data_IF_969648598067
#
_entry.id   IF_969648598067
#
_cell.length_a   1.000
_cell.length_b   1.000
_cell.length_c   1.000
_cell.angle_alpha   90.00
_cell.angle_beta   90.00
_cell.angle_gamma   90.00
#
_symmetry.space_group_name_H-M   'P 1'
#
loop_
_entity.id
_entity.type
_entity.pdbx_description
1 polymer ?
#
# COMPACT_ATOMS: atom_id res chain seq x y z
N UNK A 1 -23.85 13.38 2.61
CA UNK A 1 -23.85 13.02 0.76
C UNK A 1 -25.08 12.60 0.49
N UNK A 2 -25.02 13.62 -1.26
CA UNK A 2 -26.57 13.61 -1.53
C UNK A 2 -26.54 11.72 -2.34
N UNK A 3 -27.64 11.04 -1.93
CA UNK A 3 -27.15 9.80 -2.77
C UNK A 3 -27.80 9.72 -4.07
N UNK A 4 -27.95 10.71 -4.93
CA UNK A 4 -27.84 11.22 -6.04
C UNK A 4 -26.71 11.18 -7.08
N UNK A 5 -25.51 11.27 -6.12
CA UNK A 5 -24.24 11.44 -6.33
C UNK A 5 -23.20 10.41 -7.25
N UNK A 6 -23.45 8.87 -6.55
CA UNK A 6 -22.85 7.68 -6.78
C UNK A 6 -22.95 7.64 -7.82
N UNK A 7 -21.92 7.14 -8.87
CA UNK A 7 -21.91 6.26 -10.46
C UNK A 7 -22.22 5.00 -9.90
N UNK A 8 -21.59 4.30 -9.43
CA UNK A 8 -21.00 2.99 -9.01
C UNK A 8 -21.28 1.99 -8.07
N UNK A 9 -20.57 2.93 -6.85
CA UNK A 9 -21.21 2.28 -5.37
C UNK A 9 -22.63 2.32 -5.18
N UNK A 10 -23.17 1.68 -4.38
CA UNK A 10 -24.92 1.35 -3.86
C UNK A 10 -24.82 2.22 -2.30
N UNK A 11 -25.06 3.08 -2.32
CA UNK A 11 -25.17 3.81 -0.75
C UNK A 11 -25.86 2.93 -0.11
N UNK A 12 -27.08 1.99 0.19
CA UNK A 12 -27.39 1.38 0.67
C UNK A 12 -26.46 -0.44 1.25
N UNK A 13 -25.16 -0.38 0.43
CA UNK A 13 -24.53 -1.25 0.13
C UNK A 13 -23.39 -1.35 1.48
N UNK A 14 -22.82 -2.41 2.21
CA UNK A 14 -21.68 -2.19 2.75
C UNK A 14 -20.28 -2.87 2.19
N UNK A 15 -19.25 -1.91 2.52
CA UNK A 15 -18.26 -2.46 1.34
C UNK A 15 -17.02 -2.51 2.31
N UNK A 16 -16.07 -3.95 2.30
CA UNK A 16 -15.31 -4.10 2.97
C UNK A 16 -13.74 -3.63 2.09
N UNK A 17 -12.35 -3.15 2.51
CA UNK A 17 -10.98 -3.37 1.79
C UNK A 17 -11.17 -4.32 0.42
N UNK A 18 -11.21 -5.84 0.76
CA UNK A 18 -11.59 -6.92 -0.34
C UNK A 18 -12.46 -7.16 -1.19
N UNK A 19 -13.74 -5.71 -0.43
CA UNK A 19 -14.81 -6.36 -2.26
C UNK A 19 -14.16 -5.09 -2.95
N UNK A 20 -13.25 -3.81 -2.84
CA UNK A 20 -13.29 -3.41 -3.61
C UNK A 20 -12.62 -3.59 -4.89
N UNK A 21 -11.57 -4.70 -4.55
CA UNK A 21 -10.79 -5.71 -5.38
C UNK A 21 -11.62 -6.56 -6.63
N UNK A 22 -12.92 -6.62 -6.27
CA UNK A 22 -14.36 -7.97 -7.31
C UNK A 22 -14.84 -7.06 -7.79
N UNK A 23 -15.01 -5.81 -7.26
CA UNK A 23 -15.81 -4.50 -8.01
C UNK A 23 -15.54 -4.46 -9.47
N UNK A 24 -16.34 -4.56 -10.44
CA UNK A 24 -16.19 -4.66 -12.04
C UNK A 24 -15.87 -3.23 -12.51
N UNK A 25 -15.65 -2.02 -11.57
CA UNK A 25 -16.09 -0.76 -11.90
C UNK A 25 -14.16 -0.29 -11.94
N UNK A 26 -13.94 0.86 -12.75
CA UNK A 26 -12.94 1.65 -13.05
C UNK A 26 -12.66 2.45 -11.60
N UNK A 27 -11.57 1.87 -11.43
CA UNK A 27 -10.73 3.51 -9.99
C UNK A 27 -11.15 4.22 -10.03
N UNK A 28 -11.18 5.19 -11.34
CA UNK A 28 -11.49 6.24 -11.42
C UNK A 28 -13.07 7.02 -10.76
N UNK A 29 -13.92 5.81 -10.87
CA UNK A 29 -15.25 6.10 -10.80
C UNK A 29 -15.75 5.63 -9.09
N UNK A 30 -14.88 4.42 -8.79
CA UNK A 30 -14.76 4.09 -7.41
C UNK A 30 -14.20 5.20 -6.59
N UNK A 31 -13.10 5.58 -6.85
CA UNK A 31 -12.16 6.95 -5.86
C UNK A 31 -13.13 8.03 -5.98
N UNK A 32 -14.49 8.61 -7.19
CA UNK A 32 -14.77 9.70 -7.21
C UNK A 32 -15.97 9.50 -5.96
N UNK A 33 -16.39 8.11 -6.19
CA UNK A 33 -17.83 7.79 -5.03
C UNK A 33 -17.24 7.86 -3.42
N UNK A 34 -16.10 7.90 -3.25
CA UNK A 34 -15.26 8.03 -2.22
C UNK A 34 -15.35 9.67 -1.68
N UNK A 35 -15.42 10.51 -2.86
CA UNK A 35 -15.04 12.08 -2.77
C UNK A 35 -13.51 12.30 -3.20
N UNK A 36 -12.47 11.46 -3.78
CA UNK A 36 -10.91 11.47 -4.53
C UNK A 36 -11.20 11.59 -5.92
N UNK A 37 -10.17 11.99 -6.47
CA UNK A 37 -9.53 12.03 -8.27
C UNK A 37 -8.35 11.13 -8.16
N UNK A 38 -8.91 10.41 -9.36
CA UNK A 38 -7.40 9.70 -9.72
C UNK A 38 -6.68 10.03 -10.82
N UNK A 39 -5.07 9.55 -10.45
CA UNK A 39 -4.46 9.72 -11.31
C UNK A 39 -3.66 8.89 -11.40
N UNK A 40 -2.65 8.70 -12.87
CA UNK A 40 -1.35 7.72 -12.97
C UNK A 40 -0.32 8.47 -13.90
N UNK A 41 0.71 8.50 -12.79
CA UNK A 41 1.91 8.94 -13.77
C UNK A 41 2.70 8.19 -12.77
N UNK A 42 4.32 8.82 -13.22
CA UNK A 42 5.57 8.84 -12.97
C UNK A 42 5.62 9.47 -11.59
N UNK A 43 5.80 8.84 -10.37
CA UNK A 43 6.04 10.03 -8.94
C UNK A 43 7.35 9.92 -8.72
N UNK A 44 7.16 10.98 -8.01
CA UNK A 44 8.85 11.22 -7.42
C UNK A 44 8.69 10.94 -5.75
N UNK A 45 8.42 9.45 -5.56
CA UNK A 45 8.71 9.00 -4.13
C UNK A 45 9.54 9.41 -3.60
N UNK A 46 9.70 9.97 -1.94
CA UNK A 46 11.12 9.66 -1.22
C UNK A 46 11.82 8.79 -0.78
N UNK A 47 12.91 9.28 -0.96
CA UNK A 47 13.84 8.43 -1.05
C UNK A 47 14.86 8.11 0.43
N UNK A 48 15.28 6.81 1.30
CA UNK A 48 16.65 7.19 2.16
C UNK A 48 17.93 6.64 1.10
N UNK A 49 18.68 7.24 0.45
CA UNK A 49 19.51 6.69 -0.02
C UNK A 49 20.91 5.49 0.76
N UNK A 50 21.32 4.81 0.36
CA UNK A 50 22.42 4.02 1.23
C UNK A 50 21.79 3.42 2.37
N UNK A 51 21.09 2.75 2.28
CA UNK A 51 20.81 1.59 3.45
C UNK A 51 21.26 0.89 3.38
N UNK A 52 22.13 0.54 4.14
CA UNK A 52 23.08 -0.48 4.66
C UNK A 52 22.36 -1.74 5.81
N UNK A 53 21.48 -1.98 5.17
CA UNK A 53 20.66 -3.04 5.73
C UNK A 53 21.45 -4.37 5.47
N UNK A 54 21.12 -5.34 5.62
CA UNK A 54 21.11 -7.03 5.56
C UNK A 54 21.17 -7.92 3.82
N UNK A 55 21.42 -6.22 3.10
CA UNK A 55 20.81 -6.25 1.28
C UNK A 55 21.19 -7.52 0.98
N UNK A 56 22.76 -7.91 1.19
CA UNK A 56 22.99 -9.57 0.80
C UNK A 56 22.56 -10.65 0.76
N UNK A 57 22.26 -10.49 2.34
CA UNK A 57 21.36 -12.18 2.91
C UNK A 57 19.62 -11.62 2.64
N UNK A 58 19.14 -10.75 2.18
CA UNK A 58 17.72 -10.41 2.52
C UNK A 58 17.68 -10.96 0.60
N UNK A 59 18.40 -10.32 -0.41
CA UNK A 59 18.54 -10.76 -1.99
C UNK A 59 18.79 -12.22 -2.08
N UNK A 60 19.67 -12.72 -0.91
CA UNK A 60 20.20 -14.64 -1.01
C UNK A 60 19.23 -14.92 -0.78
N UNK A 61 18.22 -14.69 0.53
CA UNK A 61 17.28 -15.56 0.66
C UNK A 61 15.56 -15.31 -0.30
N UNK A 62 15.62 -14.27 -1.08
CA UNK A 62 14.64 -14.10 -1.70
C UNK A 62 15.15 -14.89 -3.21
N UNK A 63 16.01 -14.66 -3.84
CA UNK A 63 16.66 -15.24 -4.95
C UNK A 63 16.24 -16.66 -4.85
N UNK A 64 16.72 -17.34 -3.66
CA UNK A 64 16.79 -18.99 -3.33
C UNK A 64 15.28 -19.06 -3.42
N UNK A 65 14.14 -18.58 -2.50
CA UNK A 65 12.53 -18.82 -2.19
C UNK A 65 12.17 -18.51 -3.68
N UNK A 66 12.52 -17.78 -4.20
CA UNK A 66 11.44 -17.55 -6.02
C UNK A 66 11.89 -19.00 -6.61
N UNK A 67 13.20 -19.50 -6.29
CA UNK A 67 13.64 -20.56 -7.15
C UNK A 67 12.90 -21.84 -7.01
N UNK A 68 12.42 -22.60 -5.47
CA UNK A 68 12.30 -23.27 -4.79
C UNK A 68 10.70 -23.60 -4.09
N UNK A 69 9.85 -22.21 -4.08
CA UNK A 69 9.18 -21.78 -3.56
C UNK A 69 7.96 -21.57 -4.72
N UNK A 70 6.88 -21.97 -4.67
CA UNK A 70 5.76 -22.10 -5.39
C UNK A 70 4.71 -21.33 -4.66
N UNK A 71 4.49 -19.72 -5.06
CA UNK A 71 3.56 -18.92 -3.55
C UNK A 71 2.06 -19.21 -4.59
N UNK A 72 1.30 -20.28 -4.27
CA UNK A 72 0.32 -20.89 -4.79
C UNK A 72 -0.79 -19.71 -4.21
N UNK A 73 -0.89 -19.62 -2.38
CA UNK A 73 -1.58 -19.02 -1.61
C UNK A 73 -1.04 -17.55 -1.61
N UNK A 74 -2.12 -16.79 -1.24
CA UNK A 74 -1.48 -15.32 -0.67
C UNK A 74 -0.49 -15.23 0.54
N UNK A 75 -0.70 -15.80 1.63
CA UNK A 75 -0.52 -16.31 2.86
C UNK A 75 1.36 -16.84 2.57
N UNK A 76 1.69 -17.29 1.60
CA UNK A 76 3.19 -17.64 0.98
C UNK A 76 3.88 -16.50 0.60
N UNK A 77 3.29 -15.91 -0.36
CA UNK A 77 3.47 -14.85 -0.48
C UNK A 77 4.02 -13.57 0.25
N UNK A 78 3.08 -13.77 1.67
CA UNK A 78 3.36 -12.77 2.29
C UNK A 78 4.71 -12.89 3.78
N UNK A 79 4.45 -14.15 3.62
CA UNK A 79 5.37 -14.88 4.71
C UNK A 79 6.71 -14.50 4.02
N UNK A 80 7.00 -15.21 2.87
CA UNK A 80 8.33 -15.97 2.69
C UNK A 80 8.85 -14.84 1.85
N UNK A 81 8.38 -13.74 1.09
CA UNK A 81 8.66 -12.87 0.05
C UNK A 81 8.35 -11.37 0.48
N UNK A 82 7.18 -10.84 1.21
CA UNK A 82 6.62 -9.19 1.86
C UNK A 82 7.20 -9.45 3.06
N UNK A 83 6.82 -9.94 4.11
CA UNK A 83 7.27 -9.52 5.18
C UNK A 83 9.13 -9.52 5.88
N UNK A 84 9.44 -10.51 5.36
CA UNK A 84 11.29 -10.21 5.33
C UNK A 84 11.46 -8.90 4.64
N UNK A 85 11.05 -8.24 3.82
CA UNK A 85 11.34 -7.08 3.49
C UNK A 85 11.19 -5.97 4.58
N UNK A 86 9.95 -6.05 4.79
CA UNK A 86 9.11 -5.23 5.83
C UNK A 86 10.17 -5.83 7.09
N UNK A 87 10.61 -6.62 8.03
CA UNK A 87 11.13 -6.97 8.97
C UNK A 87 12.42 -6.18 8.95
N UNK A 88 13.15 -6.10 7.78
CA UNK A 88 14.48 -5.15 7.90
C UNK A 88 14.01 -3.82 7.49
N UNK A 89 13.06 -3.32 6.99
CA UNK A 89 12.73 -1.87 7.08
C UNK A 89 12.15 -1.66 8.51
N UNK A 90 11.97 -2.56 9.05
CA UNK A 90 11.33 -1.68 10.61
C UNK A 90 12.35 -1.64 11.38
N UNK A 91 13.42 -2.93 11.39
CA UNK A 91 14.34 -2.70 12.30
C UNK A 91 15.28 -1.52 12.10
N UNK A 92 15.57 -1.23 10.47
CA UNK A 92 16.12 -0.19 9.89
C UNK A 92 15.45 1.07 10.79
N UNK A 93 14.60 1.43 10.28
CA UNK A 93 13.58 2.69 10.65
C UNK A 93 13.18 2.93 12.31
N UNK A 94 13.68 1.17 12.81
CA UNK A 94 12.97 1.72 14.63
C UNK A 94 11.37 2.06 14.73
N UNK A 95 10.34 1.60 13.60
CA UNK A 95 8.90 1.44 13.72
C UNK A 95 8.41 0.05 13.78
N UNK A 96 7.21 0.15 14.39
CA UNK A 96 6.02 -0.88 14.54
C UNK A 96 5.60 -1.57 13.37
N UNK A 97 5.69 -2.58 12.58
CA UNK A 97 4.77 -3.40 11.82
C UNK A 97 3.47 -4.14 12.25
N UNK A 98 2.20 -3.64 12.20
CA UNK A 98 0.93 -4.22 12.30
C UNK A 98 0.35 -5.37 11.28
N UNK A 99 0.13 -6.41 11.32
CA UNK A 99 -0.44 -7.08 10.55
C UNK A 99 -1.89 -7.10 10.68
N UNK A 100 -2.25 -7.81 9.56
CA UNK A 100 -4.01 -7.77 9.87
C UNK A 100 -4.94 -6.41 10.66
N UNK A 101 -4.52 -5.04 10.18
CA UNK A 101 -4.82 -3.85 11.05
C UNK A 101 -5.88 -3.66 10.43
N UNK A 102 -7.17 -3.72 11.72
CA UNK A 102 -8.34 -3.17 11.88
C UNK A 102 -8.72 -2.07 11.48
N UNK A 103 -9.42 -1.66 10.39
CA UNK A 103 -9.71 -0.10 10.26
C UNK A 103 -11.38 -0.17 10.13
N UNK A 104 -12.07 0.87 10.95
CA UNK A 104 -13.14 1.08 10.06
C UNK A 104 -13.73 2.26 10.63
N UNK A 105 -14.39 3.24 9.03
CA UNK A 105 -14.56 4.88 9.38
C UNK A 105 -15.43 4.67 9.03
N UNK A 106 -16.28 4.14 8.15
CA UNK A 106 -17.75 3.85 7.94
C UNK A 106 -18.11 2.57 6.88
N UNK A 107 -19.36 2.52 6.77
CA UNK A 107 -19.90 1.77 5.85
C UNK A 107 -19.56 1.11 4.92
N UNK A 108 -18.65 1.63 3.92
CA UNK A 108 -17.83 1.76 2.81
C UNK A 108 -16.48 1.38 3.14
N UNK A 109 -15.85 2.05 4.07
CA UNK A 109 -14.40 2.04 4.49
C UNK A 109 -14.07 1.56 5.56
N UNK A 110 -14.26 -0.42 5.60
CA UNK A 110 -13.59 -0.78 6.87
C UNK A 110 -13.23 -2.58 6.03
N UNK A 111 -12.30 -3.16 7.08
CA UNK A 111 -11.79 -4.18 6.82
C UNK A 111 -10.57 -4.06 7.59
N UNK A 112 -9.62 -5.35 6.87
CA UNK A 112 -8.36 -5.11 7.67
C UNK A 112 -7.10 -4.93 6.85
N UNK A 113 -6.18 -3.89 6.72
CA UNK A 113 -5.19 -4.00 6.14
C UNK A 113 -4.17 -4.92 6.30
N UNK A 114 -3.10 -5.49 4.88
CA UNK A 114 -2.61 -6.71 5.52
C UNK A 114 -0.95 -6.29 6.18
N UNK A 115 -1.06 -5.08 6.11
CA UNK A 115 0.29 -4.44 6.65
C UNK A 115 0.05 -2.85 6.74
N UNK A 116 0.27 -2.65 8.00
CA UNK A 116 0.21 -1.01 8.57
C UNK A 116 1.34 -0.23 9.37
N UNK A 117 2.53 -0.09 8.42
CA UNK A 117 3.21 0.85 9.31
C UNK A 117 3.02 2.31 9.48
N UNK A 118 3.36 2.97 10.97
CA UNK A 118 2.78 4.28 11.30
C UNK A 118 3.85 4.71 12.21
N UNK A 119 4.37 5.88 11.96
CA UNK A 119 5.35 6.50 12.99
C UNK A 119 4.70 7.55 13.95
N UNK A 120 5.50 7.12 14.87
CA UNK A 120 4.47 7.48 16.87
C UNK A 120 4.18 8.78 16.64
N UNK A 121 4.65 10.11 15.79
CA UNK A 121 4.21 11.39 15.79
C UNK A 121 2.55 10.96 14.33
N UNK A 122 2.42 10.04 14.20
CA UNK A 122 1.22 9.65 13.10
C UNK A 122 1.67 10.71 12.11
N UNK A 123 2.28 10.74 11.18
CA UNK A 123 2.50 12.17 10.02
C UNK A 123 3.07 10.92 8.97
N UNK A 124 3.34 9.99 9.07
CA UNK A 124 4.12 9.37 8.63
C UNK A 124 3.79 7.93 8.21
N UNK A 125 2.52 7.17 7.26
CA UNK A 125 2.13 5.72 7.01
C UNK A 125 2.41 5.93 5.75
N UNK A 126 2.52 4.06 6.03
CA UNK A 126 2.73 3.24 5.07
C UNK A 126 1.73 2.03 4.71
N UNK A 127 1.26 1.69 3.90
CA UNK A 127 0.12 0.68 3.76
C UNK A 127 0.51 -0.55 2.70
N UNK A 128 1.15 -1.81 3.01
CA UNK A 128 1.31 -2.79 2.30
C UNK A 128 0.32 -3.70 1.58
N UNK A 129 -0.53 -3.84 0.54
CA UNK A 129 -1.42 -4.92 0.37
C UNK A 129 -1.12 -5.72 -0.57
N UNK A 130 -0.79 -6.62 -0.08
CA UNK A 130 -0.78 -8.28 -0.69
C UNK A 130 -1.75 -8.28 -1.61
N UNK A 131 -1.50 -9.24 -2.56
CA UNK A 131 -2.20 -10.08 -3.67
C UNK A 131 -1.34 -10.86 -4.22
N UNK A 132 -2.29 -12.02 -5.29
CA UNK A 132 -1.81 -13.29 -5.58
C UNK A 132 -1.25 -13.21 -7.21
N UNK A 133 -2.16 -12.11 -7.80
CA UNK A 133 -1.64 -11.38 -8.73
C UNK A 133 -1.65 -10.26 -9.55
N UNK A 134 -3.03 -9.20 -9.58
CA UNK A 134 -3.88 -8.51 -9.82
C UNK A 134 -2.86 -7.11 -9.31
N UNK A 135 -1.80 -6.55 -9.51
CA UNK A 135 -1.64 -5.43 -8.99
C UNK A 135 -2.62 -3.77 -9.53
N UNK A 136 -3.05 -4.43 -10.61
CA UNK A 136 -4.56 -3.10 -11.15
C UNK A 136 -5.85 -3.31 -10.21
N UNK A 137 -6.30 -4.18 -9.72
CA UNK A 137 -7.51 -4.71 -8.64
C UNK A 137 -6.37 -4.43 -7.54
N UNK A 138 -5.61 -4.96 -7.25
CA UNK A 138 -5.74 -4.37 -5.99
C UNK A 138 -4.92 -3.04 -5.73
N UNK A 139 -5.12 -2.50 -6.69
CA UNK A 139 -4.86 -0.80 -6.24
C UNK A 139 -5.62 0.18 -6.17
N UNK A 140 -7.01 -0.93 -6.69
CA UNK A 140 -8.22 -0.20 -6.05
C UNK A 140 -8.81 -0.44 -4.68
N UNK A 141 -8.27 -1.78 -4.36
CA UNK A 141 -8.64 -1.90 -2.83
C UNK A 141 -7.74 -0.95 -2.19
N UNK A 142 -6.17 -0.76 -2.22
CA UNK A 142 -5.25 -0.01 -1.81
C UNK A 142 -5.73 1.76 -1.64
N UNK A 143 -6.41 1.79 -2.63
CA UNK A 143 -7.27 3.55 -2.78
C UNK A 143 -8.15 3.52 -1.65
N UNK A 144 -8.85 2.41 -1.89
CA UNK A 144 -10.30 2.48 -0.59
C UNK A 144 -8.75 2.78 1.02
N UNK A 145 -8.20 1.70 0.96
CA UNK A 145 -7.47 2.13 2.27
C UNK A 145 -6.79 3.19 2.48
N UNK A 146 -6.39 3.90 1.46
CA UNK A 146 -5.70 5.21 2.16
C UNK A 146 -6.69 6.48 1.71
N UNK A 147 -7.30 6.28 1.42
CA UNK A 147 -9.38 7.03 1.58
C UNK A 147 -9.41 6.71 3.22
N UNK A 148 -9.60 5.41 3.25
CA UNK A 148 -10.31 5.49 4.99
C UNK A 148 -9.00 6.14 6.03
N UNK A 149 -7.73 6.03 5.85
CA UNK A 149 -6.90 6.44 6.54
C UNK A 149 -6.74 7.95 6.58
N UNK A 150 -6.85 8.90 5.38
CA UNK A 150 -7.10 10.20 5.16
C UNK A 150 -8.24 10.72 6.17
N UNK A 151 -9.57 10.03 5.97
CA UNK A 151 -10.49 10.22 6.93
C UNK A 151 -10.63 9.82 8.59
N UNK A 152 -9.50 9.07 8.78
CA UNK A 152 -9.19 9.08 10.26
C UNK A 152 -8.95 9.91 11.10
N UNK A 153 -9.32 10.01 12.21
CA UNK A 153 -9.31 11.58 12.98
C UNK A 153 -7.77 11.22 13.42
N UNK A 154 -6.80 10.64 13.34
CA UNK A 154 -5.29 10.53 13.84
C UNK A 154 -4.53 11.01 13.13
N UNK A 155 -5.11 10.58 11.82
CA UNK A 155 -4.21 11.11 10.81
C UNK A 155 -3.25 12.55 10.72
N UNK A 156 -1.97 12.35 11.00
CA UNK A 156 -1.68 14.47 10.26
C UNK A 156 -0.76 14.60 9.45
N UNK A 157 -0.64 13.77 8.92
CA UNK A 157 0.39 13.95 7.25
C UNK A 157 -0.43 14.41 6.33
N UNK A 158 0.73 15.27 5.36
CA UNK A 158 -0.50 15.16 4.07
C UNK A 158 -0.39 14.21 3.33
N UNK A 159 0.45 13.59 2.94
CA UNK A 159 0.21 13.02 2.15
C UNK A 159 0.65 11.14 2.81
N UNK A 160 0.02 10.04 2.27
CA UNK A 160 0.01 8.97 2.68
C UNK A 160 0.18 8.25 1.59
N UNK A 161 0.96 7.61 2.04
CA UNK A 161 1.85 6.41 0.86
C UNK A 161 1.30 4.46 1.25
N UNK A 162 1.70 4.03 0.00
CA UNK A 162 1.25 2.21 -0.15
C UNK A 162 1.99 2.11 -1.45
N UNK A 163 1.72 1.03 -1.29
CA UNK A 163 2.29 -0.19 -2.10
C UNK A 163 1.24 -1.25 -2.40
N UNK A 164 1.38 -1.82 -3.47
CA UNK A 164 0.27 -3.29 -3.91
C UNK A 164 1.27 -4.15 -4.27
N UNK A 165 2.12 -5.27 -3.77
CA UNK A 165 2.88 -6.30 -4.37
C UNK A 165 2.63 -7.50 -4.06
N UNK A 166 2.99 -8.65 -5.32
CA UNK A 166 2.61 -9.95 -5.18
C UNK A 166 4.21 -10.80 -4.55
N UNK A 167 4.93 -9.91 -4.07
CA UNK A 167 5.85 -9.99 -3.29
C UNK A 167 7.37 -10.12 -4.28
N UNK A 168 7.31 -10.38 -5.37
CA UNK A 168 7.98 -10.32 -6.64
C UNK A 168 7.69 -9.21 -7.19
N UNK A 169 6.76 -8.41 -7.57
CA UNK A 169 6.51 -7.26 -8.03
C UNK A 169 6.04 -5.97 -6.65
N UNK A 170 6.55 -5.19 -7.23
CA UNK A 170 5.75 -3.96 -6.28
C UNK A 170 5.42 -2.47 -7.26
N UNK A 171 4.74 -2.60 -7.01
CA UNK A 171 3.18 -0.89 -7.28
C UNK A 171 3.11 0.03 -5.96
N UNK A 172 3.74 0.94 -6.30
CA UNK A 172 3.86 2.12 -5.42
C UNK A 172 2.47 3.50 -5.50
N UNK A 173 1.64 3.94 -4.51
CA UNK A 173 1.03 4.80 -5.05
C UNK A 173 1.26 5.61 -4.02
N UNK A 174 0.46 7.03 -3.97
CA UNK A 174 0.65 8.24 -3.00
C UNK A 174 -1.28 9.00 -2.78
N UNK A 175 -1.39 9.26 -2.02
CA UNK A 175 -2.33 10.15 -1.63
C UNK A 175 -2.13 11.38 -1.05
N UNK A 176 -2.60 12.28 -1.82
CA UNK A 176 -2.39 13.95 -1.69
C UNK A 176 -3.67 14.30 -0.64
N UNK A 177 -3.40 14.39 0.39
CA UNK A 177 -5.10 14.62 1.12
C UNK A 177 -5.45 16.16 1.20
N UNK A 178 -4.77 17.03 0.67
CA UNK A 178 -4.78 18.49 0.61
C UNK A 178 -5.84 18.69 -0.75
N UNK A 179 -5.37 18.35 -1.86
CA UNK A 179 -5.51 17.80 -3.27
C UNK A 179 -7.08 17.10 -3.34
N UNK A 180 -6.72 15.61 -2.45
CA UNK A 180 -7.93 14.74 -2.74
C UNK A 180 -7.50 13.84 -4.28
N UNK A 181 -5.94 13.87 -4.46
CA UNK A 181 -6.10 13.14 -5.45
C UNK A 181 -4.98 11.96 -5.16
N UNK A 182 -5.73 10.31 -5.85
CA UNK A 182 -4.99 9.00 -5.10
C UNK A 182 -4.19 9.18 -6.22
N UNK A 183 -2.98 8.82 -6.31
CA UNK A 183 -1.60 8.84 -7.55
C UNK A 183 -1.38 6.93 -7.80
N UNK A 184 -1.16 6.69 -8.76
CA UNK A 184 -0.99 5.32 -9.05
C UNK A 184 0.00 5.38 -9.76
N UNK A 185 1.67 5.07 -9.21
CA UNK A 185 2.81 5.05 -10.13
C UNK A 185 2.65 4.18 -11.28
N UNK A 186 3.06 4.83 -12.26
CA UNK A 186 3.69 3.34 -13.53
C UNK A 186 4.57 2.94 -13.19
N UNK A 187 5.17 2.91 -12.71
CA UNK A 187 6.62 2.14 -12.43
C UNK A 187 6.38 0.89 -11.48
N UNK A 188 6.96 -0.06 -12.05
CA UNK A 188 6.57 -1.49 -11.14
C UNK A 188 8.13 -1.91 -10.81
N UNK A 189 8.80 -2.28 -9.34
CA UNK A 189 9.46 -2.62 -9.08
C UNK A 189 9.70 -3.88 -9.10
N UNK A 190 10.96 -4.73 -9.12
CA UNK A 190 11.20 -5.93 -9.44
C UNK A 190 12.03 -6.46 -8.06
N UNK A 191 11.40 -7.57 -7.63
CA UNK A 191 12.43 -8.48 -6.35
C UNK A 191 12.43 -10.01 -6.78
N UNK A 192 14.14 -10.14 -7.19
CA UNK A 192 14.99 -9.53 -6.29
C UNK A 192 16.08 -7.77 -6.45
N UNK A 193 16.07 -7.97 -7.96
CA UNK A 193 16.83 -6.85 -8.63
C UNK A 193 16.81 -5.70 -8.76
N UNK A 194 15.82 -5.10 -8.04
CA UNK A 194 15.49 -3.43 -7.40
C UNK A 194 15.02 -3.70 -5.89
N UNK A 195 15.73 -4.80 -5.33
CA UNK A 195 15.09 -4.51 -3.68
C UNK A 195 15.94 -3.05 -3.16
N UNK A 196 17.01 -3.05 -3.83
CA UNK A 196 17.17 -1.89 -3.11
C UNK A 196 17.06 -0.39 -3.03
N UNK A 197 16.34 -0.69 -4.54
CA UNK A 197 15.40 0.77 -4.53
C UNK A 197 14.06 0.90 -4.10
N UNK A 198 13.19 -0.19 -3.76
CA UNK A 198 12.12 -0.58 -3.16
C UNK A 198 12.28 -0.16 -1.43
N UNK A 199 13.68 -1.11 -1.06
CA UNK A 199 14.00 -0.38 0.08
C UNK A 199 14.02 1.05 0.77
N UNK A 200 14.98 1.91 -0.22
CA UNK A 200 15.03 3.32 0.08
C UNK A 200 13.70 3.99 -0.15
N UNK A 201 12.67 3.47 -0.78
CA UNK A 201 11.39 4.16 -1.00
C UNK A 201 10.65 4.16 0.06
N UNK A 202 10.83 2.68 0.80
CA UNK A 202 10.02 2.20 1.89
C UNK A 202 10.79 2.91 2.87
N UNK A 203 11.89 3.18 3.23
CA UNK A 203 12.46 3.98 4.32
C UNK A 203 12.54 5.56 4.18
N UNK A 204 12.30 5.67 2.95
CA UNK A 204 12.06 7.35 2.64
C UNK A 204 10.78 7.66 3.13
N UNK A 205 9.71 6.85 2.88
CA UNK A 205 8.71 7.23 3.01
C UNK A 205 8.30 7.23 4.53
N UNK A 206 9.08 6.98 5.72
CA UNK A 206 8.89 6.56 7.00
C UNK A 206 9.36 7.86 7.47
N UNK A 207 10.75 7.87 7.07
CA UNK A 207 11.82 8.66 7.51
C UNK A 207 11.92 9.92 6.87
N UNK A 208 11.27 10.18 5.77
CA UNK A 208 11.20 11.76 5.55
C UNK A 208 10.96 13.13 6.37
N UNK A 209 12.44 13.62 6.13
CA UNK A 209 12.43 14.98 6.96
C UNK A 209 11.52 16.27 6.74
N UNK A 210 11.30 17.21 7.73
CA UNK A 210 10.22 17.97 7.25
C UNK A 210 10.90 18.66 6.65
#
# INVERSE_FOLDING_TARGET
>A
MNPEQFKVLDPKESYTFSKYFDLPFSIQDIVADLGYKFDRSSLRLPTEPGIHLRLNDLTLYLTRNLKWVRPVAEITRREIFIFPILAELCDYVEVMLNDEYSLSVNQWLKGNLDYYIETADHRRMLVIEAKQSDLTRGFTQLAAELAALDLRSSTQGNMLYGAVTTGDLWRFGQLDRSLKVITEDTIVYRVPDELAQILEILAGVLKEAN
#
